data_IF_669388580630
#
_entry.id   IF_669388580630
#
_cell.length_a   1.000
_cell.length_b   1.000
_cell.length_c   1.000
_cell.angle_alpha   90.00
_cell.angle_beta   90.00
_cell.angle_gamma   90.00
#
_symmetry.space_group_name_H-M   'P 1'
#
loop_
_entity.id
_entity.type
_entity.pdbx_description
1 polymer ?
#
# COMPACT_ATOMS: atom_id res chain seq x y z
N UNK A 1 27.06 -9.68 -20.89
CA UNK A 1 25.73 -9.57 -20.33
C UNK A 1 25.68 -8.23 -19.60
N UNK A 2 24.19 -7.80 -19.89
CA UNK A 2 24.38 -6.15 -19.68
C UNK A 2 24.44 -6.61 -17.75
N UNK A 3 24.41 -5.66 -17.03
CA UNK A 3 24.26 -6.22 -15.87
C UNK A 3 22.54 -6.33 -15.26
N UNK A 4 22.38 -7.05 -14.48
CA UNK A 4 20.44 -6.91 -13.99
C UNK A 4 20.74 -5.81 -13.25
N UNK A 5 19.32 -5.20 -13.73
CA UNK A 5 19.12 -4.05 -12.63
C UNK A 5 18.70 -3.75 -11.50
N UNK A 6 19.26 -3.34 -9.97
CA UNK A 6 19.04 -3.59 -8.98
C UNK A 6 17.66 -2.67 -8.51
N UNK A 7 16.85 -2.89 -8.10
CA UNK A 7 15.79 -2.75 -7.07
C UNK A 7 15.71 -2.18 -5.50
N UNK A 8 15.51 -1.53 -4.78
CA UNK A 8 15.84 -1.51 -3.55
C UNK A 8 14.58 -1.03 -3.14
N UNK A 9 13.64 -2.33 -2.24
CA UNK A 9 12.00 -1.83 -1.59
C UNK A 9 12.11 -1.73 -0.07
N UNK A 10 12.03 -0.43 0.22
CA UNK A 10 11.65 -0.41 1.94
C UNK A 10 10.65 -1.08 2.16
N UNK A 11 10.31 -1.70 3.08
CA UNK A 11 9.18 -2.53 3.48
C UNK A 11 8.51 -3.37 2.90
N UNK A 12 10.14 -4.20 2.00
CA UNK A 12 9.87 -5.47 1.26
C UNK A 12 9.36 -6.64 2.45
N UNK A 13 8.90 -7.15 3.56
CA UNK A 13 8.22 -8.05 4.28
C UNK A 13 6.93 -7.95 4.09
N UNK A 14 6.33 -6.77 4.04
CA UNK A 14 4.90 -6.13 4.10
C UNK A 14 4.42 -6.36 3.28
N UNK A 15 2.78 -6.33 3.21
CA UNK A 15 1.91 -7.00 1.83
C UNK A 15 1.87 -6.34 0.75
N UNK A 16 1.88 -5.17 0.32
CA UNK A 16 2.60 -4.58 -1.11
C UNK A 16 4.02 -4.87 -1.59
N UNK A 17 5.03 -4.98 -0.15
CA UNK A 17 6.43 -5.22 -0.57
C UNK A 17 6.90 -6.58 -1.19
N UNK A 18 5.76 -7.25 -0.63
CA UNK A 18 6.27 -8.71 -0.93
C UNK A 18 5.69 -9.29 -2.09
N UNK A 19 4.75 -8.80 -3.15
CA UNK A 19 4.12 -8.98 -4.10
C UNK A 19 5.14 -8.02 -5.35
N UNK A 20 5.74 -6.98 -4.30
CA UNK A 20 6.45 -6.30 -5.67
C UNK A 20 7.65 -6.75 -6.20
N UNK A 21 7.92 -7.42 -4.72
CA UNK A 21 9.47 -8.58 -4.59
C UNK A 21 9.49 -9.59 -5.42
N UNK A 22 8.19 -10.32 -5.61
CA UNK A 22 7.96 -11.39 -6.69
C UNK A 22 7.81 -11.29 -7.95
N UNK A 23 7.06 -9.46 -8.58
CA UNK A 23 7.23 -9.18 -9.41
C UNK A 23 8.51 -8.74 -10.03
N UNK A 24 9.23 -8.67 -9.09
CA UNK A 24 10.45 -8.11 -9.79
C UNK A 24 11.22 -9.01 -10.02
N UNK A 25 11.25 -9.92 -9.40
CA UNK A 25 12.01 -11.68 -9.56
C UNK A 25 11.78 -11.98 -10.91
N UNK A 26 10.34 -11.84 -11.14
CA UNK A 26 9.63 -12.04 -12.31
C UNK A 26 10.39 -11.61 -13.20
N UNK A 27 10.50 -10.29 -13.92
CA UNK A 27 10.89 -9.61 -14.28
C UNK A 27 12.42 -9.47 -14.52
N UNK A 28 13.13 -10.16 -13.90
CA UNK A 28 14.55 -10.52 -13.77
C UNK A 28 15.53 -9.34 -13.45
N UNK A 29 14.46 -8.54 -12.36
CA UNK A 29 15.24 -7.33 -11.38
C UNK A 29 15.91 -8.00 -10.21
N UNK A 30 17.27 -7.80 -9.69
CA UNK A 30 17.99 -8.27 -8.78
C UNK A 30 17.45 -7.29 -7.42
N UNK A 31 16.47 -7.87 -6.24
CA UNK A 31 15.80 -7.51 -5.48
C UNK A 31 16.69 -7.28 -4.14
N UNK A 32 17.08 -5.99 -3.67
CA UNK A 32 17.31 -5.62 -2.44
C UNK A 32 16.32 -5.28 -1.40
N UNK A 33 15.99 -6.01 -0.22
CA UNK A 33 15.01 -5.01 0.84
C UNK A 33 15.57 -5.18 1.95
N UNK A 34 14.91 -3.55 2.35
CA UNK A 34 15.29 -3.29 3.56
C UNK A 34 14.43 -4.16 4.65
N UNK A 35 15.07 -4.79 6.10
CA UNK A 35 14.03 -4.94 6.93
C UNK A 35 14.67 -4.31 7.94
N UNK A 36 13.98 -4.18 9.05
CA UNK A 36 13.78 -4.30 10.51
C UNK A 36 14.66 -5.51 11.10
N UNK A 37 15.28 -5.82 12.28
CA UNK A 37 15.99 -6.40 12.96
C UNK A 37 14.50 -7.48 13.14
N UNK A 38 13.58 -6.90 13.98
CA UNK A 38 12.14 -7.77 14.49
C UNK A 38 11.25 -7.75 13.31
N UNK A 39 11.20 -7.56 11.74
CA UNK A 39 10.73 -7.83 10.76
C UNK A 39 9.93 -9.42 10.77
N UNK A 40 8.37 -9.44 10.98
CA UNK A 40 8.07 -10.62 10.45
C UNK A 40 8.28 -10.45 9.03
N UNK A 41 8.83 -12.32 8.47
CA UNK A 41 9.21 -12.48 7.18
C UNK A 41 7.90 -13.44 6.49
N UNK A 42 7.33 -13.73 7.31
CA UNK A 42 5.77 -14.82 6.14
C UNK A 42 5.27 -14.48 4.93
N UNK A 43 5.42 -13.43 4.72
CA UNK A 43 5.04 -12.76 3.32
C UNK A 43 5.66 -13.12 2.28
N UNK A 44 7.28 -13.62 2.75
CA UNK A 44 8.14 -13.61 1.59
C UNK A 44 9.19 -14.93 1.89
N UNK A 45 8.41 -15.88 2.89
CA UNK A 45 9.30 -17.04 2.88
C UNK A 45 9.52 -17.78 1.48
N UNK A 46 8.99 -17.94 0.61
CA UNK A 46 8.60 -18.33 -0.73
C UNK A 46 9.56 -17.88 -1.70
N UNK A 47 10.31 -17.00 -1.34
CA UNK A 47 11.18 -16.09 -2.20
C UNK A 47 12.27 -15.64 -1.08
N UNK A 48 12.37 -16.06 0.09
CA UNK A 48 13.28 -15.23 1.00
C UNK A 48 14.95 -15.38 0.37
N UNK A 49 15.63 -16.53 -0.38
CA UNK A 49 16.45 -16.79 -0.47
C UNK A 49 16.57 -15.87 -1.79
N UNK A 50 16.25 -15.21 -2.57
CA UNK A 50 15.96 -14.60 -3.94
C UNK A 50 16.27 -13.07 -3.83
N UNK A 51 15.67 -12.58 -2.51
CA UNK A 51 16.35 -11.24 -2.31
C UNK A 51 17.79 -11.02 -1.15
N UNK A 52 18.32 -10.57 -1.63
CA UNK A 52 19.78 -9.69 -0.63
C UNK A 52 18.84 -8.55 0.27
N UNK A 53 18.73 -9.00 1.61
CA UNK A 53 18.35 -8.54 2.65
C UNK A 53 19.59 -7.19 3.45
N UNK A 54 18.98 -6.19 3.87
CA UNK A 54 19.83 -4.97 4.50
C UNK A 54 19.15 -4.73 5.81
N UNK A 55 19.95 -4.89 7.08
CA UNK A 55 19.23 -4.53 8.08
C UNK A 55 19.17 -2.99 8.10
N UNK A 56 18.21 -1.82 8.37
CA UNK A 56 17.93 -0.62 8.32
C UNK A 56 16.71 0.14 9.07
N UNK A 57 16.35 0.79 9.44
CA UNK A 57 15.32 1.43 10.45
C UNK A 57 15.15 2.64 9.55
N UNK A 58 13.83 2.91 9.20
CA UNK A 58 13.45 4.78 8.42
C UNK A 58 13.79 5.60 9.02
N UNK A 59 13.74 5.52 11.23
CA UNK A 59 14.26 6.33 11.73
C UNK A 59 15.83 6.62 11.98
N UNK A 60 16.76 5.57 11.65
CA UNK A 60 17.97 5.45 11.14
C UNK A 60 18.60 6.17 10.16
N UNK A 61 18.90 7.42 9.80
CA UNK A 61 18.96 7.75 8.65
C UNK A 61 20.77 7.22 8.35
N UNK A 62 21.48 6.86 9.46
CA UNK A 62 23.08 6.61 8.84
C UNK A 62 22.98 5.47 8.29
N UNK A 63 21.58 3.88 8.93
CA UNK A 63 21.55 3.01 8.36
C UNK A 63 21.14 2.63 7.07
N UNK A 64 20.25 3.87 6.66
CA UNK A 64 19.35 4.28 5.15
C UNK A 64 20.19 4.68 4.27
N UNK A 65 21.56 5.36 4.79
CA UNK A 65 22.48 5.72 4.20
C UNK A 65 23.80 4.81 3.37
N UNK A 66 23.48 3.74 4.57
CA UNK A 66 25.19 2.94 4.38
C UNK A 66 24.07 2.07 3.20
N UNK A 67 22.98 1.62 3.83
CA UNK A 67 22.42 0.52 2.68
C UNK A 67 22.04 1.22 1.10
N UNK A 68 21.88 2.34 1.40
CA UNK A 68 22.14 2.74 -0.21
C UNK A 68 23.43 3.23 -1.07
N UNK A 69 24.13 3.39 -0.51
CA UNK A 69 25.91 3.48 -0.71
C UNK A 69 25.88 2.26 -1.37
N UNK A 70 26.29 0.85 -0.38
CA UNK A 70 26.45 0.01 -1.04
C UNK A 70 25.75 -0.88 -1.87
N UNK A 71 24.45 -0.53 -1.99
CA UNK A 71 23.13 -1.44 -3.17
C UNK A 71 23.77 -0.47 -4.60
N UNK A 72 23.78 0.99 -4.36
CA UNK A 72 23.97 1.63 -5.39
C UNK A 72 22.49 1.40 -6.30
N UNK A 73 21.35 1.36 -5.99
CA UNK A 73 20.40 0.69 -6.80
C UNK A 73 19.72 1.82 -8.42
N UNK A 74 19.01 0.92 -9.36
CA UNK A 74 18.50 1.60 -10.05
C UNK A 74 17.13 1.99 -9.92
N UNK A 75 16.33 1.35 -9.06
CA UNK A 75 14.73 1.75 -8.59
C UNK A 75 14.89 1.84 -7.34
N UNK A 76 14.25 3.01 -6.61
CA UNK A 76 13.78 2.66 -4.76
C UNK A 76 12.33 2.82 -4.91
N UNK A 77 11.68 1.69 -4.64
CA UNK A 77 10.38 1.78 -3.77
C UNK A 77 10.11 2.32 -2.69
N UNK A 78 9.53 2.88 -1.85
CA UNK A 78 9.22 3.55 -0.43
C UNK A 78 7.66 2.94 -0.64
N UNK A 79 7.84 1.45 0.27
CA UNK A 79 6.66 0.90 0.95
C UNK A 79 6.22 1.12 2.40
N UNK A 80 7.62 1.20 3.19
CA UNK A 80 7.73 1.26 4.42
C UNK A 80 6.60 2.78 4.44
N UNK A 81 5.75 1.80 6.20
CA UNK A 81 4.84 3.09 6.54
C UNK A 81 4.10 2.50 7.56
N UNK A 82 4.19 3.24 9.05
CA UNK A 82 3.32 3.21 9.89
C UNK A 82 2.06 3.17 9.32
N UNK A 83 0.95 2.05 8.46
CA UNK A 83 -0.03 1.88 7.44
C UNK A 83 -1.66 2.09 7.88
N UNK A 84 -1.84 1.17 9.27
CA UNK A 84 -2.80 1.21 9.88
C UNK A 84 -3.48 2.78 10.15
N UNK A 85 -4.51 3.14 9.75
CA UNK A 85 -5.16 4.20 9.93
C UNK A 85 -5.44 4.24 11.57
N UNK A 86 -5.97 3.40 12.03
CA UNK A 86 -7.03 3.34 13.42
C UNK A 86 -5.65 3.39 14.48
N UNK A 87 -4.33 2.82 13.90
CA UNK A 87 -3.00 3.00 14.60
C UNK A 87 -2.72 4.87 14.94
N UNK A 88 -2.80 5.04 13.54
CA UNK A 88 -2.58 6.51 13.71
C UNK A 88 -3.54 7.28 14.87
N UNK A 89 -4.40 7.16 15.22
CA UNK A 89 -5.14 7.81 16.04
C UNK A 89 -4.95 7.45 17.37
N UNK A 90 -4.77 6.24 17.81
CA UNK A 90 -3.22 5.74 19.25
C UNK A 90 -2.37 6.41 19.24
N UNK A 91 -1.59 6.56 18.29
CA UNK A 91 -0.13 6.90 18.56
C UNK A 91 0.29 7.78 17.10
N UNK A 92 -0.50 8.66 17.30
CA UNK A 92 -0.36 9.92 15.94
C UNK A 92 1.20 10.42 15.96
N UNK A 93 2.00 10.58 17.41
CA UNK A 93 3.46 11.06 16.71
C UNK A 93 4.34 9.96 16.19
N UNK A 94 4.11 8.67 16.46
CA UNK A 94 4.99 7.96 16.08
C UNK A 94 4.78 7.70 14.52
N UNK A 95 3.02 7.97 13.96
CA UNK A 95 2.75 7.81 12.85
C UNK A 95 3.82 8.74 12.14
N UNK A 96 3.41 9.84 13.15
CA UNK A 96 4.28 11.12 11.65
C UNK A 96 5.21 10.94 11.31
N UNK A 97 6.25 10.66 12.79
CA UNK A 97 7.50 10.01 12.88
C UNK A 97 8.06 9.40 11.57
N UNK A 98 7.68 8.37 11.76
CA UNK A 98 7.89 7.01 10.96
C UNK A 98 7.66 7.67 9.28
N UNK A 99 6.50 8.19 9.07
CA UNK A 99 6.34 8.24 7.77
C UNK A 99 7.11 9.56 6.74
N UNK A 100 7.04 10.73 8.15
CA UNK A 100 7.05 11.51 7.34
C UNK A 100 9.04 11.91 7.54
N UNK A 101 9.45 11.51 9.07
CA UNK A 101 11.10 11.95 9.34
C UNK A 101 11.37 10.47 8.84
N UNK A 102 10.94 9.43 8.46
CA UNK A 102 11.76 8.13 7.85
C UNK A 102 11.41 8.39 6.36
N UNK A 103 10.75 9.35 5.29
CA UNK A 103 10.74 9.55 4.12
C UNK A 103 12.00 10.40 3.94
N UNK A 104 11.90 11.84 4.68
CA UNK A 104 13.46 12.79 4.71
C UNK A 104 14.53 11.92 4.86
N UNK A 105 14.67 11.18 5.92
CA UNK A 105 16.02 10.41 6.16
C UNK A 105 16.48 9.85 4.52
N UNK A 106 15.30 8.66 4.06
CA UNK A 106 15.73 7.83 3.13
C UNK A 106 15.85 9.17 1.34
N UNK A 107 15.32 10.20 1.78
CA UNK A 107 15.69 11.18 0.65
C UNK A 107 17.04 11.92 0.37
N UNK A 108 17.45 12.48 2.37
CA UNK A 108 18.79 12.89 2.71
C UNK A 108 19.95 11.51 2.01
N UNK A 109 19.61 10.35 2.02
CA UNK A 109 20.15 9.33 1.84
C UNK A 109 21.29 9.36 0.60
N UNK A 110 20.00 9.60 -0.49
CA UNK A 110 19.41 9.66 -1.92
C UNK A 110 20.81 10.68 -2.20
N UNK A 111 20.51 11.91 -1.80
CA UNK A 111 21.07 13.46 -1.68
C UNK A 111 22.32 12.83 -1.44
N UNK A 112 22.81 12.55 -0.22
CA UNK A 112 24.15 12.39 -0.17
C UNK A 112 25.32 11.41 -0.88
N UNK A 113 24.78 10.20 -1.28
CA UNK A 113 25.21 9.15 -2.29
C UNK A 113 25.12 9.74 -3.77
N UNK A 114 24.59 11.09 -3.88
CA UNK A 114 24.32 11.67 -5.19
C UNK A 114 23.93 10.70 -6.57
N UNK A 115 22.61 9.53 -5.81
CA UNK A 115 21.70 8.96 -6.59
C UNK A 115 20.16 9.51 -7.26
N UNK A 116 20.50 9.89 -8.24
CA UNK A 116 19.59 11.17 -9.13
C UNK A 116 18.41 9.79 -9.79
N UNK A 117 18.31 8.80 -9.04
CA UNK A 117 17.09 7.45 -10.14
C UNK A 117 15.89 7.77 -9.23
N UNK A 118 14.87 6.66 -10.44
CA UNK A 118 13.54 6.96 -9.56
C UNK A 118 13.32 6.52 -8.87
N UNK A 119 12.82 7.16 -8.13
CA UNK A 119 12.01 6.07 -6.63
C UNK A 119 10.68 6.78 -6.52
N UNK A 120 9.87 5.60 -6.93
CA UNK A 120 8.65 5.54 -6.35
C UNK A 120 7.99 5.83 -4.84
N UNK A 121 7.43 6.40 -4.31
CA UNK A 121 6.64 6.97 -3.13
C UNK A 121 5.00 6.19 -2.90
N UNK A 122 4.82 5.69 -2.19
CA UNK A 122 3.56 4.90 -1.76
C UNK A 122 2.91 6.11 -0.90
N UNK A 123 2.09 7.15 -1.59
CA UNK A 123 0.99 7.98 -0.78
C UNK A 123 -0.11 7.00 -0.95
N UNK A 124 -1.25 8.13 -0.73
CA UNK A 124 -2.76 7.20 -0.15
C UNK A 124 -3.46 8.20 -0.85
N UNK A 125 -5.05 7.84 -1.33
CA UNK A 125 -6.10 8.41 -1.52
C UNK A 125 -7.10 8.94 -0.29
N UNK A 126 -6.21 8.64 0.92
CA UNK A 126 -6.76 8.97 2.12
C UNK A 126 -6.42 10.48 2.15
N UNK A 127 -5.39 11.22 1.97
CA UNK A 127 -4.76 12.70 1.61
C UNK A 127 -6.51 13.28 1.19
N UNK A 128 -7.31 12.72 -0.04
CA UNK A 128 -7.96 13.53 -0.26
C UNK A 128 -9.18 13.81 0.68
N UNK A 129 -9.50 12.41 1.69
CA UNK A 129 -9.84 13.17 3.02
C UNK A 129 -11.24 13.33 2.80
N UNK A 130 -11.94 14.13 2.87
CA UNK A 130 -13.27 14.85 2.90
C UNK A 130 -13.88 14.81 1.67
N UNK A 131 -14.06 14.44 0.74
CA UNK A 131 -14.66 14.59 -0.88
C UNK A 131 -15.91 15.48 -0.86
N UNK A 132 -16.34 16.10 -1.59
CA UNK A 132 -17.54 16.70 -2.15
C UNK A 132 -18.38 15.77 -2.91
N UNK A 133 -19.67 15.60 -3.07
CA UNK A 133 -20.16 14.60 -4.16
C UNK A 133 -19.76 14.91 -5.74
N UNK A 134 -20.14 16.52 -6.02
CA UNK A 134 -19.39 16.73 -7.46
C UNK A 134 -17.59 16.89 -7.50
N UNK A 135 -17.50 16.68 -6.36
CA UNK A 135 -15.29 16.18 -6.69
C UNK A 135 -15.65 14.74 -6.96
N UNK A 136 -16.26 13.79 -7.51
CA UNK A 136 -16.32 12.33 -7.84
C UNK A 136 -16.60 12.04 -9.37
N UNK A 137 -15.76 11.45 -10.31
CA UNK A 137 -14.09 10.40 -9.29
C UNK A 137 -13.37 11.53 -9.29
N UNK A 138 -12.01 11.26 -8.08
CA UNK A 138 -11.52 12.13 -7.83
C UNK A 138 -10.04 11.52 -8.63
N UNK A 139 -9.91 12.80 -9.31
CA UNK A 139 -8.64 13.03 -9.60
C UNK A 139 -7.56 14.03 -9.02
N UNK A 140 -6.16 13.87 -9.89
CA UNK A 140 -4.99 14.23 -8.83
C UNK A 140 -5.24 16.40 -8.40
N UNK A 141 -5.65 16.39 -8.75
CA UNK A 141 -6.55 18.24 -8.96
C UNK A 141 -7.47 18.44 -7.53
N UNK A 142 -8.21 17.46 -7.00
CA UNK A 142 -9.19 17.51 -6.31
C UNK A 142 -8.37 18.13 -4.95
N UNK A 143 -8.69 18.82 -4.13
CA UNK A 143 -8.26 19.49 -2.74
C UNK A 143 -8.16 18.58 -1.72
N UNK A 144 -6.93 18.11 -1.53
CA UNK A 144 -6.69 17.76 -0.23
C UNK A 144 -6.94 18.01 1.38
N UNK A 145 -7.97 16.84 1.72
CA UNK A 145 -8.48 17.61 3.34
C UNK A 145 -8.49 16.46 3.86
N UNK A 146 -7.17 15.62 4.71
CA UNK A 146 -6.83 14.51 5.25
C UNK A 146 -7.61 14.91 6.50
N UNK A 147 -8.24 13.65 6.76
CA UNK A 147 -9.18 13.14 8.17
C UNK A 147 -8.49 12.51 9.42
N UNK A 148 -7.43 12.04 8.98
CA UNK A 148 -6.82 11.41 9.92
C UNK A 148 -5.16 11.46 9.96
N UNK A 149 -4.83 11.81 11.60
CA UNK A 149 -3.28 11.32 11.36
C UNK A 149 -1.87 10.53 10.06
N UNK A 150 -3.00 9.68 9.79
CA UNK A 150 -2.06 8.96 8.85
C UNK A 150 -2.21 9.44 7.64
N UNK A 151 -3.31 10.21 7.80
CA UNK A 151 -3.54 10.75 6.08
C UNK A 151 -2.88 11.94 5.80
N UNK A 152 -2.96 13.08 7.20
CA UNK A 152 -2.00 13.88 7.25
C UNK A 152 -0.42 13.43 6.92
N UNK A 153 0.21 12.60 7.52
CA UNK A 153 1.14 11.86 7.40
C UNK A 153 1.74 11.38 5.74
N UNK A 154 0.63 11.23 5.03
CA UNK A 154 1.07 10.88 3.71
C UNK A 154 0.77 12.02 2.70
N UNK A 155 -0.08 12.79 2.89
CA UNK A 155 -0.02 13.96 2.12
C UNK A 155 1.50 14.89 2.22
N UNK A 156 1.74 14.64 3.79
CA UNK A 156 3.47 15.33 4.20
C UNK A 156 4.40 14.46 2.84
N UNK A 157 3.91 12.94 2.75
CA UNK A 157 5.28 12.44 2.25
C UNK A 157 5.27 12.93 0.47
N UNK A 158 4.13 13.06 0.17
CA UNK A 158 3.77 13.18 -1.21
C UNK A 158 3.91 14.94 -1.34
N UNK A 159 3.78 15.59 -0.55
CA UNK A 159 4.28 16.94 -0.81
C UNK A 159 5.78 17.08 -0.58
N UNK A 160 6.53 16.19 0.57
CA UNK A 160 7.91 16.39 0.32
C UNK A 160 8.29 15.59 -0.94
N UNK A 161 7.82 14.90 -1.51
CA UNK A 161 8.36 14.37 -2.65
C UNK A 161 8.64 15.31 -4.00
N UNK A 162 7.46 16.48 -4.08
CA UNK A 162 7.69 17.02 -5.19
C UNK A 162 8.72 18.09 -4.42
N UNK A 163 8.59 18.91 -3.52
CA UNK A 163 9.36 19.38 -2.76
C UNK A 163 10.87 19.31 -3.53
N UNK A 164 11.28 17.90 -2.67
CA UNK A 164 12.65 17.43 -3.21
C UNK A 164 13.10 17.12 -4.57
N UNK A 165 12.29 16.75 -5.54
CA UNK A 165 11.78 16.99 -7.07
C UNK A 165 12.28 18.09 -7.19
N UNK A 166 11.34 19.41 -7.10
CA UNK A 166 11.92 20.74 -7.38
C UNK A 166 12.97 21.42 -6.76
N UNK A 167 13.66 21.06 -5.82
CA UNK A 167 14.85 21.66 -5.31
C UNK A 167 15.68 21.40 -5.31
N UNK A 168 15.74 19.90 -5.45
CA UNK A 168 17.26 18.96 -5.38
C UNK A 168 17.26 18.03 -6.71
N UNK A 169 16.30 17.82 -7.31
CA UNK A 169 16.37 16.68 -8.42
C UNK A 169 16.21 15.93 -8.54
N UNK A 170 15.53 15.17 -7.44
CA UNK A 170 15.49 13.90 -7.22
C UNK A 170 14.32 13.47 -8.01
N UNK A 171 14.26 11.96 -8.69
CA UNK A 171 13.48 11.46 -9.40
C UNK A 171 12.04 10.81 -8.98
N UNK A 172 10.96 11.97 -8.07
CA UNK A 172 10.43 11.23 -6.90
C UNK A 172 9.16 11.22 -7.95
N UNK A 173 8.20 9.76 -8.14
CA UNK A 173 7.17 9.48 -8.42
C UNK A 173 6.10 9.20 -7.55
N UNK A 174 5.34 10.26 -7.28
CA UNK A 174 4.54 10.39 -6.39
C UNK A 174 2.79 9.08 -6.56
N UNK A 175 2.65 7.87 -6.16
CA UNK A 175 1.55 7.32 -6.10
C UNK A 175 0.64 7.11 -5.23
N UNK A 176 -0.54 8.05 -5.75
CA UNK A 176 -1.59 8.44 -4.78
C UNK A 176 -2.42 6.62 -4.73
N UNK A 177 -2.13 5.91 -4.48
CA UNK A 177 -2.76 4.68 -4.48
C UNK A 177 -4.11 4.50 -3.81
N UNK A 178 -5.19 4.00 -4.42
CA UNK A 178 -6.49 3.83 -3.67
C UNK A 178 -6.54 2.32 -3.32
N UNK A 179 -7.09 1.97 -2.10
CA UNK A 179 -7.35 1.09 -1.48
C UNK A 179 -7.49 -0.19 -2.58
N UNK A 180 -6.04 -0.93 -2.07
CA UNK A 180 -5.37 -1.95 -2.25
C UNK A 180 -5.74 -3.29 -1.52
N UNK A 181 -5.91 -4.59 -1.83
CA UNK A 181 -6.19 -5.67 -1.51
C UNK A 181 -6.06 -7.06 -2.00
N UNK A 182 -5.92 -8.12 -1.09
CA UNK A 182 -5.69 -9.60 -1.70
C UNK A 182 -5.09 -10.67 -0.48
N UNK A 183 -4.45 -11.65 -0.98
CA UNK A 183 -3.57 -12.35 -0.52
C UNK A 183 -2.14 -11.79 0.07
N UNK A 184 -1.76 -12.20 1.84
CA UNK A 184 -0.66 -11.46 2.46
C UNK A 184 -1.73 -10.13 2.98
N UNK A 185 -3.17 -9.52 2.84
CA UNK A 185 -3.53 -8.48 3.76
C UNK A 185 -3.73 -8.70 5.11
N UNK A 186 -3.27 -7.79 5.64
CA UNK A 186 -3.03 -7.32 6.84
C UNK A 186 -4.68 -7.68 7.36
N UNK A 187 -4.91 -8.66 8.54
CA UNK A 187 -6.03 -8.63 9.52
C UNK A 187 -6.71 -7.30 9.86
N UNK A 188 -5.94 -6.88 10.40
CA UNK A 188 -6.70 -4.90 10.38
C UNK A 188 -7.57 -4.08 10.05
N UNK A 189 -7.53 -4.61 8.82
CA UNK A 189 -8.19 -4.37 7.37
C UNK A 189 -9.51 -4.93 7.03
N UNK A 190 -10.72 -4.11 6.78
CA UNK A 190 -12.00 -4.70 7.07
C UNK A 190 -12.05 -5.68 6.25
N UNK A 191 -11.90 -5.55 4.84
CA UNK A 191 -12.22 -6.98 4.00
C UNK A 191 -11.21 -8.19 4.20
N UNK A 192 -9.84 -8.41 4.72
CA UNK A 192 -8.97 -9.42 5.24
C UNK A 192 -9.61 -9.35 6.60
N UNK A 193 -10.25 -8.90 7.84
CA UNK A 193 -10.33 -9.24 9.14
C UNK A 193 -12.33 -10.55 8.76
N UNK A 194 -13.06 -9.60 7.20
CA UNK A 194 -14.27 -10.29 7.24
C UNK A 194 -13.54 -11.95 6.30
N UNK A 195 -12.53 -11.96 5.47
CA UNK A 195 -11.94 -13.41 4.87
C UNK A 195 -11.18 -13.90 6.20
N UNK A 196 -10.58 -13.41 6.84
CA UNK A 196 -10.21 -14.53 7.95
C UNK A 196 -11.08 -14.81 9.28
N UNK A 197 -12.34 -14.07 9.83
CA UNK A 197 -12.91 -14.48 10.32
C UNK A 197 -13.87 -15.46 9.79
N UNK A 198 -14.23 -15.40 8.42
CA UNK A 198 -14.83 -16.45 7.57
C UNK A 198 -14.58 -17.92 7.96
N UNK A 199 -13.22 -18.16 7.77
CA UNK A 199 -12.04 -19.28 7.91
C UNK A 199 -11.91 -20.01 8.96
N UNK A 200 -11.86 -18.65 9.75
CA UNK A 200 -12.17 -19.25 11.36
C UNK A 200 -13.10 -20.16 11.54
N UNK A 201 -14.24 -19.32 11.00
CA UNK A 201 -15.54 -19.98 11.45
C UNK A 201 -15.65 -21.50 10.68
N UNK A 202 -15.30 -21.43 9.28
CA UNK A 202 -15.31 -22.58 8.49
C UNK A 202 -14.71 -24.05 9.12
N UNK A 203 -13.53 -23.25 9.68
CA UNK A 203 -12.98 -24.48 10.78
C UNK A 203 -13.54 -24.82 11.82
N UNK A 204 -14.62 -24.26 12.42
CA UNK A 204 -15.03 -24.33 13.66
C UNK A 204 -13.83 -23.61 15.07
N UNK A 205 -13.51 -22.68 14.68
CA UNK A 205 -13.07 -22.13 15.77
C UNK A 205 -13.70 -21.02 16.05
N UNK A 206 -14.37 -20.62 16.08
CA UNK A 206 -15.38 -19.52 16.43
C UNK A 206 -17.08 -20.14 16.35
N UNK A 207 -17.91 -19.47 16.96
CA UNK A 207 -19.42 -19.13 16.66
C UNK A 207 -19.55 -18.70 15.03
N UNK A 208 -20.40 -19.11 14.14
CA UNK A 208 -20.67 -18.79 12.82
C UNK A 208 -21.34 -16.97 13.31
N UNK A 209 -20.43 -15.77 13.63
CA UNK A 209 -20.56 -14.63 13.98
C UNK A 209 -19.46 -14.29 13.23
N UNK A 210 -20.01 -12.62 12.39
CA UNK A 210 -18.89 -12.17 11.55
C UNK A 210 -19.22 -10.66 12.40
N UNK A 211 -18.69 -9.95 13.23
CA UNK A 211 -18.17 -8.92 13.82
C UNK A 211 -18.06 -7.48 12.63
N UNK A 212 -18.59 -6.48 12.58
CA UNK A 212 -18.32 -5.62 11.98
C UNK A 212 -18.50 -3.97 12.48
N UNK A 213 -17.88 -3.45 11.81
CA UNK A 213 -17.73 -1.57 11.96
C UNK A 213 -18.54 -1.16 11.21
N UNK A 214 -18.39 0.19 10.12
CA UNK A 214 -19.00 0.74 9.57
C UNK A 214 -19.33 0.19 8.22
N UNK A 215 -20.38 -0.39 7.71
CA UNK A 215 -20.88 -0.88 6.80
C UNK A 215 -20.77 -0.13 5.49
N UNK A 216 -21.16 1.12 5.83
CA UNK A 216 -21.87 2.05 4.61
C UNK A 216 -20.66 3.08 3.75
N UNK A 217 -19.43 2.69 4.29
CA UNK A 217 -18.49 3.49 3.62
C UNK A 217 -18.21 2.86 1.90
N UNK A 218 -17.98 3.57 1.38
CA UNK A 218 -17.61 3.27 -0.36
C UNK A 218 -15.64 3.33 -1.06
N UNK A 219 -15.80 1.83 -1.53
CA UNK A 219 -14.24 2.08 -1.60
C UNK A 219 -13.71 1.61 -2.68
N UNK A 220 -12.68 1.94 -3.34
CA UNK A 220 -11.89 1.52 -4.92
C UNK A 220 -11.26 0.95 -4.38
N UNK A 221 -11.43 -0.74 -4.78
CA UNK A 221 -9.92 -1.47 -4.56
C UNK A 221 -9.61 -1.94 -5.85
N UNK A 222 -8.39 -1.97 -5.61
CA UNK A 222 -7.37 -2.71 -6.88
C UNK A 222 -6.51 -3.91 -5.99
N UNK A 223 -6.85 -4.83 -7.12
CA UNK A 223 -5.70 -5.68 -6.86
C UNK A 223 -4.87 -6.09 -6.37
N UNK A 224 -4.10 -6.60 -5.33
CA UNK A 224 -2.16 -5.88 -4.48
C UNK A 224 -1.26 -5.95 -5.98
N UNK A 225 -1.64 -7.35 -7.12
CA UNK A 225 -0.92 -7.51 -8.01
C UNK A 225 -1.08 -6.77 -9.22
N UNK A 226 -2.07 -5.83 -9.24
CA UNK A 226 -2.37 -4.58 -10.17
C UNK A 226 -1.39 -3.49 -9.70
N UNK A 227 -1.34 -3.60 -8.34
CA UNK A 227 -1.09 -2.25 -7.77
C UNK A 227 0.41 -2.24 -8.23
N UNK A 228 1.16 -3.45 -7.60
CA UNK A 228 2.51 -3.26 -7.79
C UNK A 228 2.93 -3.91 -8.84
N UNK A 229 2.15 -4.03 -9.99
CA UNK A 229 2.76 -3.49 -11.47
C UNK A 229 2.29 -1.88 -12.10
N UNK A 230 1.17 -1.38 -11.41
CA UNK A 230 1.41 0.25 -11.64
C UNK A 230 3.23 0.72 -11.09
N UNK A 231 3.14 0.72 -9.39
CA UNK A 231 4.12 1.37 -9.05
C UNK A 231 5.51 0.95 -9.52
N UNK A 232 6.09 0.01 -10.28
CA UNK A 232 7.13 -1.19 -11.67
C UNK A 232 6.94 -0.10 -13.08
N UNK A 233 6.11 -0.17 -13.36
CA UNK A 233 5.35 0.69 -14.64
C UNK A 233 5.62 2.50 -14.04
N UNK A 234 5.63 3.24 -13.12
CA UNK A 234 5.76 4.49 -12.67
C UNK A 234 6.83 4.25 -12.45
N UNK A 235 8.01 3.88 -12.29
CA UNK A 235 9.32 4.05 -11.83
C UNK A 235 10.25 4.18 -13.55
N UNK A 236 9.89 3.53 -14.31
CA UNK A 236 9.89 3.35 -15.94
C UNK A 236 9.47 4.00 -16.81
N UNK A 237 7.95 4.80 -16.16
CA UNK A 237 7.47 5.94 -17.51
C UNK A 237 6.65 6.93 -16.96
N UNK A 238 6.57 7.34 -15.46
CA UNK A 238 6.19 8.58 -15.06
C UNK A 238 7.42 9.51 -15.08
N UNK A 239 6.66 11.05 -15.08
CA UNK A 239 7.13 11.96 -15.17
C UNK A 239 7.50 12.41 -13.61
N UNK A 240 8.97 12.74 -13.02
CA UNK A 240 9.45 12.65 -11.71
C UNK A 240 8.65 14.05 -11.29
N UNK A 241 8.48 14.55 -10.11
CA UNK A 241 7.71 15.45 -9.11
C UNK A 241 6.44 15.34 -9.55
N UNK A 242 5.35 14.37 -10.35
CA UNK A 242 3.72 14.43 -10.62
C UNK A 242 3.32 13.24 -9.78
N UNK A 243 2.17 13.79 -9.41
CA UNK A 243 1.40 12.96 -8.53
C UNK A 243 0.73 12.24 -9.52
N UNK A 244 0.41 10.58 -9.37
CA UNK A 244 -0.47 9.89 -10.08
C UNK A 244 -1.31 9.10 -9.17
N UNK A 245 -2.92 9.05 -9.32
CA UNK A 245 -3.86 8.68 -9.26
C UNK A 245 -3.35 6.57 -9.60
N UNK A 246 -3.77 6.00 -8.83
CA UNK A 246 -3.99 4.26 -8.85
C UNK A 246 -5.38 3.66 -8.69
N UNK A 247 -6.25 3.18 -9.58
CA UNK A 247 -7.52 3.05 -9.25
C UNK A 247 -8.09 2.25 -10.28
N UNK A 248 -9.13 1.45 -9.92
CA UNK A 248 -9.88 1.25 -10.37
C UNK A 248 -11.02 1.51 -11.60
N UNK A 249 -11.62 2.47 -10.52
CA UNK A 249 -13.23 3.38 -11.28
C UNK A 249 -14.25 2.93 -10.49
N UNK A 250 -13.95 2.10 -9.64
CA UNK A 250 -15.23 1.32 -9.21
C UNK A 250 -15.25 1.04 -7.80
N UNK A 251 -16.35 2.10 -7.12
CA UNK A 251 -16.68 1.98 -5.55
C UNK A 251 -17.36 0.25 -5.04
N UNK A 252 -16.65 -0.42 -4.44
CA UNK A 252 -17.87 -1.06 -3.30
C UNK A 252 -18.04 -0.64 -2.09
N UNK A 253 -19.07 -0.70 -2.07
CA UNK A 253 -19.98 -0.55 -0.58
C UNK A 253 -19.42 -1.71 0.49
N UNK A 254 -18.49 -1.12 1.49
CA UNK A 254 -17.87 -2.55 2.32
C UNK A 254 -18.92 -3.49 2.57
N UNK A 255 -20.69 -2.93 2.66
CA UNK A 255 -21.68 -4.16 3.23
C UNK A 255 -21.32 -4.97 1.70
N UNK A 256 -21.33 -4.83 0.60
CA UNK A 256 -21.34 -5.38 -0.77
C UNK A 256 -20.44 -6.46 -0.94
N UNK A 257 -18.87 -6.23 -0.32
CA UNK A 257 -17.42 -6.79 0.18
C UNK A 257 -17.74 -7.69 0.75
N UNK A 258 -18.43 -7.78 2.28
CA UNK A 258 -18.69 -8.43 3.11
C UNK A 258 -19.72 -9.51 2.48
N UNK A 259 -20.85 -9.36 1.79
CA UNK A 259 -21.81 -10.47 0.90
C UNK A 259 -20.94 -10.90 0.14
N UNK A 260 -20.27 -10.23 -0.73
CA UNK A 260 -19.56 -11.22 -1.65
C UNK A 260 -18.79 -12.28 -0.70
N UNK A 261 -17.95 -11.93 -0.03
CA UNK A 261 -17.60 -12.91 0.76
C UNK A 261 -18.30 -13.64 1.47
N UNK A 262 -19.26 -13.33 2.22
CA UNK A 262 -20.18 -14.78 2.81
C UNK A 262 -21.24 -15.40 1.59
N UNK A 263 -20.98 -15.04 0.63
CA UNK A 263 -21.60 -15.83 -0.80
C UNK A 263 -20.57 -16.78 -1.02
N UNK A 264 -19.55 -16.56 -0.94
CA UNK A 264 -18.66 -17.64 -0.93
C UNK A 264 -17.65 -18.51 0.27
N UNK A 265 -18.79 -18.30 1.41
CA UNK A 265 -18.87 -19.22 2.97
C UNK A 265 -19.71 -20.64 2.69
N UNK A 266 -18.85 -21.49 3.53
CA UNK A 266 -19.12 -23.37 2.99
C UNK A 266 -20.09 -23.29 4.37
N UNK A 267 -20.37 -22.44 5.28
CA UNK A 267 -21.27 -21.87 6.59
C UNK A 267 -22.09 -21.17 6.25
N UNK A 268 -23.22 -21.41 7.50
CA UNK A 268 -23.98 -20.09 7.40
C UNK A 268 -23.97 -19.01 8.71
N UNK A 269 -23.60 -17.93 8.50
CA UNK A 269 -23.08 -16.84 8.89
C UNK A 269 -23.88 -15.49 9.34
N UNK A 270 -23.65 -14.99 11.11
CA UNK A 270 -24.37 -13.95 11.54
C UNK A 270 -23.89 -12.97 11.40
N UNK A 271 -24.21 -11.26 11.00
CA UNK A 271 -23.62 -10.72 10.71
C UNK A 271 -23.96 -9.69 12.50
N UNK A 272 -22.99 -9.04 13.13
CA UNK A 272 -23.11 -8.66 14.28
C UNK A 272 -22.59 -7.07 14.52
N UNK A 273 -22.86 -6.44 14.39
CA UNK A 273 -22.45 -5.10 14.59
C UNK A 273 -21.38 -4.46 15.73
N UNK A 274 -20.33 -4.35 16.33
CA UNK A 274 -19.24 -4.00 16.87
C UNK A 274 -19.00 -2.45 17.43
N UNK A 275 -19.42 -1.87 18.04
CA UNK A 275 -18.66 -0.49 18.59
C UNK A 275 -17.26 -0.19 18.55
N UNK A 276 -16.81 -0.93 19.02
CA UNK A 276 -15.52 -1.16 19.31
C UNK A 276 -14.57 -1.05 17.96
N UNK A 277 -15.36 -1.39 16.70
CA UNK A 277 -14.56 -1.52 15.16
C UNK A 277 -14.89 -0.11 14.29
N UNK A 278 -15.74 1.18 15.05
CA UNK A 278 -16.13 2.25 14.42
C UNK A 278 -14.51 3.17 14.50
N UNK A 279 -14.58 4.11 13.69
CA UNK A 279 -13.39 5.18 13.75
C UNK A 279 -14.16 6.71 14.21
N UNK A 280 -13.68 7.18 14.22
CA UNK A 280 -13.65 9.00 14.87
C UNK A 280 -14.33 9.26 13.78
N UNK A 281 -13.27 9.51 13.08
CA UNK A 281 -13.87 9.76 11.19
C UNK A 281 -13.82 8.89 10.35
N UNK A 282 -14.53 8.81 9.39
CA UNK A 282 -14.72 8.33 8.33
C UNK A 282 -14.99 8.57 7.05
N UNK A 283 -14.31 8.44 5.74
CA UNK A 283 -14.31 9.27 4.61
C UNK A 283 -15.64 8.19 3.87
N UNK A 284 -16.50 8.92 3.47
CA UNK A 284 -17.64 8.22 3.18
C UNK A 284 -17.29 7.33 2.16
N UNK A 285 -16.75 8.34 0.53
CA UNK A 285 -17.02 7.84 -0.70
C UNK A 285 -15.12 8.09 -0.78
N UNK A 286 -14.28 7.04 -1.52
CA UNK A 286 -13.47 7.37 -2.29
C UNK A 286 -13.16 6.73 -3.57
N UNK A 287 -13.41 6.85 -4.43
CA UNK A 287 -13.77 6.46 -5.89
C UNK A 287 -12.57 7.24 -6.74
N UNK A 288 -11.35 6.56 -7.27
CA UNK A 288 -10.72 7.20 -8.09
C UNK A 288 -10.42 7.05 -9.79
N UNK A 289 -9.98 8.35 -10.49
CA UNK A 289 -10.03 8.68 -11.38
C UNK A 289 -8.56 8.39 -11.85
N UNK A 290 -8.10 7.54 -12.32
CA UNK A 290 -6.79 7.14 -12.92
C UNK A 290 -6.39 7.23 -14.01
N UNK A 291 -7.04 8.46 -14.97
CA UNK A 291 -6.76 8.37 -16.39
C UNK A 291 -5.17 9.15 -16.88
N UNK A 292 -5.02 9.97 -16.13
CA UNK A 292 -3.70 10.16 -16.01
C UNK A 292 -2.77 9.42 -16.08
N UNK A 293 -2.99 8.33 -15.61
CA UNK A 293 -1.39 7.38 -15.31
C UNK A 293 -1.85 6.68 -16.24
N UNK A 294 -2.81 6.01 -16.89
CA UNK A 294 -3.45 5.03 -17.49
C UNK A 294 -2.83 5.73 -18.77
N UNK A 295 -3.24 6.95 -19.07
CA UNK A 295 -3.51 7.46 -20.84
C UNK A 295 -1.26 7.43 -20.71
N UNK A 296 -0.43 8.15 -19.53
CA UNK A 296 0.55 7.90 -19.38
C UNK A 296 1.74 6.89 -19.50
N UNK A 297 0.83 5.74 -18.55
CA UNK A 297 1.59 4.35 -18.82
C UNK A 297 0.67 3.26 -19.48
N UNK A 298 0.02 2.97 -20.35
CA UNK A 298 -1.37 1.74 -20.62
C UNK A 298 -1.42 1.08 -19.76
N UNK A 299 -1.23 1.45 -18.13
CA UNK A 299 -1.87 0.37 -17.40
C UNK A 299 -3.22 0.19 -17.02
N UNK A 300 -3.75 -0.60 -16.92
CA UNK A 300 -5.11 -1.29 -16.64
C UNK A 300 -5.63 -1.86 -15.13
N UNK A 301 -6.08 -2.08 -14.27
CA UNK A 301 -6.40 -3.16 -13.68
C UNK A 301 -6.39 -4.31 -14.26
N UNK A 302 -6.57 -5.47 -13.92
CA UNK A 302 -6.45 -6.75 -15.10
C UNK A 302 -7.34 -7.85 -14.30
N UNK A 303 -7.25 -7.94 -12.80
CA UNK A 303 -7.83 -8.59 -12.03
C UNK A 303 -9.14 -8.23 -11.42
N UNK A 304 -10.34 -8.61 -11.94
CA UNK A 304 -11.74 -8.83 -11.46
C UNK A 304 -11.68 -8.70 -9.83
N UNK A 305 -12.50 -7.85 -8.96
CA UNK A 305 -12.47 -7.70 -7.90
C UNK A 305 -13.18 -9.30 -6.88
N UNK A 306 -14.11 -10.01 -7.87
CA UNK A 306 -14.98 -11.42 -7.26
C UNK A 306 -13.05 -12.34 -7.24
N UNK A 307 -12.27 -11.74 -8.11
CA UNK A 307 -11.20 -13.16 -7.92
C UNK A 307 -9.87 -12.88 -6.80
N UNK A 308 -10.10 -11.41 -6.49
CA UNK A 308 -9.58 -10.81 -5.51
C UNK A 308 -9.85 -11.29 -4.44
N UNK A 309 -11.44 -11.43 -3.73
CA UNK A 309 -11.96 -11.81 -2.96
C UNK A 309 -11.70 -13.26 -2.52
N UNK A 310 -12.14 -14.24 -3.77
CA UNK A 310 -11.83 -15.39 -3.61
C UNK A 310 -10.64 -15.96 -3.12
N UNK A 311 -9.66 -15.10 -4.21
CA UNK A 311 -7.93 -15.48 -3.49
C UNK A 311 -7.84 -15.36 -2.04
N UNK A 312 -8.02 -13.54 -1.34
CA UNK A 312 -8.27 -13.45 -0.42
C UNK A 312 -8.66 -14.70 0.70
N UNK A 313 -9.78 -14.65 0.25
CA UNK A 313 -10.36 -15.78 1.26
C UNK A 313 -9.92 -16.97 2.02
N UNK A 314 -9.39 -17.67 0.59
CA UNK A 314 -8.68 -19.20 -0.03
C UNK A 314 -7.54 -18.89 0.99
N UNK A 315 -6.35 -17.78 0.90
CA UNK A 315 -5.56 -17.93 1.55
C UNK A 315 -5.31 -17.41 3.13
N UNK A 316 -6.43 -17.20 3.58
CA UNK A 316 -7.27 -17.04 5.35
C UNK A 316 -7.46 -18.93 5.30
N UNK A 317 -7.84 -19.20 5.00
CA UNK A 317 -8.51 -20.49 4.82
C UNK A 317 -6.88 -21.39 4.88
N UNK A 318 -5.86 -21.12 4.19
CA UNK A 318 -4.73 -21.61 4.24
C UNK A 318 -4.13 -21.29 5.82
N UNK A 319 -4.47 -20.35 6.27
CA UNK A 319 -3.20 -19.66 7.27
C UNK A 319 -3.88 -20.43 8.33
N UNK A 320 -5.00 -20.06 8.85
CA UNK A 320 -5.89 -20.23 9.92
C UNK A 320 -5.82 -21.83 10.49
#
# INVERSE_FOLDING_TARGET
MAALKKALITGVTGFAGSHLAELLLRENVEVHGIQRWRSKSDNINQIRDKIVFHEADLLDAHSLYKVIDEVKPNYIFHLAAQSYVQSSWASPSNTLEVNIIGTVHLFEAMIKSNLKIPIQIACSSEEYGKVLKDELPINENNPLRPLSPYAVSKLAMDYLGYQYFESYGLKVIRTRGFNHTGPRRGDVFSESTFAKQIAEIEKGLHEPVVYVGNLDAVRDYTDVRDMVKAYYIAVEKCEPGEAYNIATGVGWKIKDVLNLLLSMSKVKIKIVPDKNRMRPSDVEVLIGDSSKFRKKTGWKPEIPFEKTMEDLLNYWREKV
#
